data_IF_156022653295
#
_entry.id   IF_156022653295
#
_cell.length_a   1.000
_cell.length_b   1.000
_cell.length_c   1.000
_cell.angle_alpha   90.00
_cell.angle_beta   90.00
_cell.angle_gamma   90.00
#
_symmetry.space_group_name_H-M   'P 1'
#
loop_
_entity.id
_entity.type
_entity.pdbx_description
1 polymer ?
#
# COMPACT_ATOMS: atom_id res chain seq x y z
N UNK A 1 -4.84 4.48 -9.87
CA UNK A 1 -5.80 4.13 -10.84
C UNK A 1 -4.44 3.24 -11.72
N UNK A 2 -5.53 2.39 -13.02
CA UNK A 2 -3.94 1.90 -13.35
C UNK A 2 -3.98 3.18 -14.55
N UNK A 3 -2.97 2.89 -14.73
CA UNK A 3 -2.00 3.98 -16.11
C UNK A 3 -1.41 3.18 -17.30
N UNK A 4 -1.05 3.57 -18.52
CA UNK A 4 -0.74 2.73 -19.77
C UNK A 4 0.35 1.79 -18.99
N UNK A 5 1.12 2.53 -18.53
CA UNK A 5 2.57 1.67 -18.14
C UNK A 5 2.45 1.64 -16.86
N UNK A 6 1.31 2.08 -16.12
CA UNK A 6 1.46 1.85 -14.34
C UNK A 6 0.62 0.61 -13.30
N UNK A 7 1.54 0.34 -12.90
CA UNK A 7 0.57 -0.28 -12.44
C UNK A 7 -0.54 0.25 -11.09
N UNK A 8 -1.37 -0.63 -9.86
CA UNK A 8 -2.04 -0.16 -9.17
C UNK A 8 -1.12 0.06 -8.00
N UNK A 9 -1.45 0.06 -6.75
CA UNK A 9 -0.94 0.31 -5.10
C UNK A 9 0.09 -0.66 -5.13
N UNK A 10 1.22 -0.81 -5.01
CA UNK A 10 2.05 -1.70 -4.40
C UNK A 10 3.19 -1.01 -4.36
N UNK A 11 3.51 -1.57 -3.19
CA UNK A 11 4.84 -0.95 -2.23
C UNK A 11 5.73 -1.84 -1.76
N UNK A 12 6.97 -2.18 -1.79
CA UNK A 12 7.85 -2.63 -1.40
C UNK A 12 8.96 -2.33 -0.44
N UNK A 13 8.74 -2.80 0.86
CA UNK A 13 9.70 -2.38 2.30
C UNK A 13 10.72 -3.07 1.66
N UNK A 14 11.96 -2.95 1.87
CA UNK A 14 13.23 -3.59 2.23
C UNK A 14 13.99 -3.13 3.48
N UNK A 15 14.60 -4.26 3.94
CA UNK A 15 15.76 -4.00 5.38
C UNK A 15 16.52 -5.27 4.49
N UNK A 16 17.08 -4.75 5.46
CA UNK A 16 18.53 -6.16 5.40
C UNK A 16 17.85 -7.55 5.87
N UNK A 17 16.73 -8.02 6.45
CA UNK A 17 16.19 -8.61 6.71
C UNK A 17 14.72 -8.94 6.66
N UNK A 18 14.12 -8.05 6.31
CA UNK A 18 12.90 -8.06 5.96
C UNK A 18 12.45 -7.83 4.62
N UNK A 19 11.65 -8.58 3.62
CA UNK A 19 11.07 -7.83 2.44
C UNK A 19 9.52 -7.95 2.52
N UNK A 20 8.75 -6.65 2.93
CA UNK A 20 7.16 -6.63 3.13
C UNK A 20 6.29 -6.03 2.28
N UNK A 21 5.61 -6.25 1.26
CA UNK A 21 4.93 -5.72 0.66
C UNK A 21 3.44 -4.83 1.33
N UNK A 22 3.75 -3.67 0.95
CA UNK A 22 2.15 -3.02 1.01
C UNK A 22 1.31 -2.96 0.03
N UNK A 23 0.05 -3.56 -0.34
CA UNK A 23 -0.65 -4.03 -1.38
C UNK A 23 -0.19 -4.31 -2.50
N UNK A 24 -1.19 -5.02 -3.47
CA UNK A 24 -0.74 -5.61 -4.64
C UNK A 24 -1.69 -5.10 -6.15
N UNK A 25 -1.95 -4.47 -6.04
CA UNK A 25 -2.98 -3.66 -6.94
C UNK A 25 -2.77 -4.18 -8.22
N UNK A 26 -4.11 -3.88 -9.23
CA UNK A 26 -3.83 -4.68 -10.68
C UNK A 26 -2.49 -4.19 -11.43
N UNK A 27 -2.10 -4.91 -11.87
CA UNK A 27 -0.43 -4.94 -13.07
C UNK A 27 0.61 -5.22 -11.95
N UNK A 28 0.44 -5.38 -10.80
CA UNK A 28 1.48 -4.81 -9.72
C UNK A 28 2.51 -6.23 -9.92
N UNK A 29 1.82 -7.81 -9.83
CA UNK A 29 2.58 -8.89 -9.69
C UNK A 29 3.63 -8.77 -10.92
N UNK A 30 3.41 -8.49 -12.05
CA UNK A 30 4.48 -8.92 -13.04
C UNK A 30 5.50 -7.10 -12.56
N UNK A 31 5.79 -6.47 -12.52
CA UNK A 31 6.38 -5.36 -12.18
C UNK A 31 7.32 -5.93 -11.19
N UNK A 32 6.75 -6.27 -9.55
CA UNK A 32 7.53 -6.42 -8.63
C UNK A 32 8.40 -7.59 -9.33
N UNK A 33 8.49 -8.74 -9.69
CA UNK A 33 9.45 -9.56 -9.94
C UNK A 33 10.64 -8.81 -10.57
N UNK A 34 10.58 -7.36 -11.29
CA UNK A 34 11.88 -6.99 -11.38
C UNK A 34 12.51 -6.51 -10.30
N UNK A 35 11.60 -6.21 -9.14
CA UNK A 35 12.29 -5.82 -7.78
C UNK A 35 12.76 -7.27 -7.14
N UNK A 36 12.06 -8.05 -6.61
CA UNK A 36 12.09 -8.93 -6.47
C UNK A 36 11.52 -10.49 -6.66
N UNK A 37 11.93 -11.90 -6.09
CA UNK A 37 11.38 -12.57 -6.52
C UNK A 37 10.48 -13.32 -5.61
N UNK A 38 9.31 -13.61 -5.67
CA UNK A 38 7.85 -13.74 -4.84
C UNK A 38 8.59 -14.68 -3.57
N UNK A 39 9.37 -15.48 -3.64
CA UNK A 39 10.00 -16.68 -2.96
C UNK A 39 10.83 -15.73 -2.14
N UNK A 40 11.22 -14.54 -2.08
CA UNK A 40 12.13 -13.65 -0.94
C UNK A 40 11.10 -12.65 -0.43
N UNK A 41 10.00 -12.75 -0.86
CA UNK A 41 9.02 -11.63 0.70
C UNK A 41 8.59 -12.88 1.61
N UNK A 42 8.79 -11.81 2.81
CA UNK A 42 8.43 -12.42 3.96
C UNK A 42 6.77 -12.11 4.70
N UNK A 43 5.76 -10.99 3.93
CA UNK A 43 4.75 -10.63 4.31
C UNK A 43 4.20 -9.96 3.17
N UNK A 44 2.64 -10.23 2.75
CA UNK A 44 1.92 -9.18 2.14
C UNK A 44 0.87 -8.42 3.48
N UNK A 45 0.59 -7.29 3.05
CA UNK A 45 -0.18 -6.83 4.41
C UNK A 45 -0.66 -5.46 3.32
N UNK A 46 -2.57 -5.59 2.85
CA UNK A 46 -3.21 -5.15 2.39
C UNK A 46 -4.08 -4.35 3.26
N UNK A 47 -4.12 -2.91 3.09
CA UNK A 47 -4.72 -1.64 3.41
C UNK A 47 -6.05 -2.00 3.47
N UNK A 48 -7.04 -1.91 2.56
CA UNK A 48 -8.17 -2.33 2.28
C UNK A 48 -8.53 -2.90 1.33
N UNK A 49 -9.96 -3.93 0.99
CA UNK A 49 -9.97 -4.41 -0.37
C UNK A 49 -11.06 -3.85 -1.85
N UNK A 50 -10.23 -2.61 -1.74
CA UNK A 50 -10.77 -2.35 -3.08
C UNK A 50 -9.78 -2.96 -4.14
N UNK A 51 -10.49 -3.73 -5.56
CA UNK A 51 -9.72 -3.85 -6.12
C UNK A 51 -8.39 -3.53 -6.74
N UNK A 52 -7.77 -2.37 -6.56
CA UNK A 52 -7.07 -1.44 -7.25
C UNK A 52 -5.38 -1.50 -6.04
N UNK A 53 -5.95 -2.30 -4.98
CA UNK A 53 -4.86 -2.59 -4.22
C UNK A 53 -4.84 -3.87 -3.46
N UNK A 54 -5.47 -5.29 -3.96
CA UNK A 54 -5.42 -6.26 -3.65
C UNK A 54 -5.56 -7.22 -4.89
N UNK A 55 -5.92 -6.78 -5.66
CA UNK A 55 -7.02 -7.78 -6.93
C UNK A 55 -5.31 -8.71 -7.49
N UNK A 56 -3.97 -8.18 -7.60
CA UNK A 56 -2.80 -9.30 -8.55
C UNK A 56 -2.70 -10.41 -7.00
N UNK A 57 -3.20 -10.56 -6.27
CA UNK A 57 -3.24 -11.68 -5.27
C UNK A 57 -3.26 -12.82 -6.18
N UNK A 58 -4.52 -12.63 -6.83
CA UNK A 58 -4.64 -14.04 -8.36
C UNK A 58 -3.39 -14.49 -9.01
N UNK A 59 -3.07 -13.65 -10.04
CA UNK A 59 -1.92 -13.97 -10.43
C UNK A 59 -0.79 -14.12 -10.09
N UNK A 60 -0.46 -13.40 -8.77
CA UNK A 60 0.57 -13.55 -7.62
C UNK A 60 0.38 -15.30 -7.16
N UNK A 61 -0.81 -15.56 -6.97
CA UNK A 61 -0.81 -17.22 -6.10
C UNK A 61 -0.37 -18.01 -7.06
N UNK A 62 -0.75 -17.98 -8.69
CA UNK A 62 -0.19 -18.85 -10.09
C UNK A 62 1.24 -18.74 -9.64
N UNK A 63 1.98 -17.48 -9.76
CA UNK A 63 3.41 -17.68 -9.67
C UNK A 63 3.97 -18.34 -8.57
N UNK A 64 3.84 -18.07 -7.56
CA UNK A 64 4.44 -18.87 -6.54
C UNK A 64 3.87 -20.53 -6.12
N UNK A 65 2.60 -20.87 -6.88
CA UNK A 65 2.77 -22.46 -6.59
C UNK A 65 3.15 -23.17 -8.05
N UNK A 66 3.30 -22.18 -8.96
CA UNK A 66 3.70 -22.65 -10.32
C UNK A 66 4.53 -22.44 -10.84
N UNK A 67 5.02 -20.78 -10.91
CA UNK A 67 6.22 -20.26 -11.41
C UNK A 67 7.96 -21.10 -10.96
N UNK A 68 8.32 -20.59 -11.56
CA UNK A 68 10.14 -21.22 -11.59
C UNK A 68 10.40 -21.45 -10.41
N UNK A 69 10.20 -20.43 -9.64
CA UNK A 69 10.51 -19.55 -8.29
C UNK A 69 9.60 -20.04 -6.99
N UNK A 70 8.94 -21.09 -7.20
CA UNK A 70 8.14 -21.48 -6.29
C UNK A 70 8.62 -21.76 -4.44
N UNK A 71 7.90 -20.95 -3.75
CA UNK A 71 8.40 -21.03 -2.61
C UNK A 71 7.75 -22.75 -2.11
N UNK A 72 8.68 -23.14 -0.81
CA UNK A 72 8.12 -24.11 -0.19
C UNK A 72 7.29 -24.11 0.81
N UNK A 73 6.93 -22.78 0.98
CA UNK A 73 5.82 -22.55 2.08
C UNK A 73 5.10 -21.32 1.30
N UNK A 74 3.94 -21.06 2.32
CA UNK A 74 2.90 -20.49 1.70
C UNK A 74 3.34 -19.00 2.23
N UNK A 75 2.89 -18.19 1.80
CA UNK A 75 3.61 -16.78 1.88
C UNK A 75 2.72 -16.07 2.71
N UNK A 76 3.48 -15.47 4.11
CA UNK A 76 1.87 -14.46 4.81
C UNK A 76 1.40 -13.78 3.98
N UNK A 77 -0.27 -13.63 4.57
CA UNK A 77 -1.01 -12.49 3.91
C UNK A 77 -1.65 -12.14 4.88
N UNK A 78 -1.46 -10.93 5.35
CA UNK A 78 -2.19 -10.37 6.11
C UNK A 78 -3.36 -9.16 5.46
N UNK A 79 -4.81 -9.46 6.21
CA UNK A 79 -5.95 -8.75 5.60
C UNK A 79 -5.97 -7.93 6.53
N UNK A 80 -6.55 -6.42 6.39
CA UNK A 80 -7.31 -5.83 7.01
C UNK A 80 -8.88 -6.91 7.73
N UNK A 81 -9.69 -6.33 8.86
CA UNK A 81 -10.51 -6.96 9.39
C UNK A 81 -11.37 -7.28 8.52
N UNK A 82 -12.29 -8.36 8.02
CA UNK A 82 -13.42 -8.91 6.96
C UNK A 82 -12.50 -9.02 5.87
N UNK A 83 -11.48 -8.74 5.51
CA UNK A 83 -10.84 -9.04 4.48
C UNK A 83 -11.13 -10.45 3.85
N UNK A 84 -11.16 -11.62 4.25
CA UNK A 84 -10.61 -13.12 4.42
C UNK A 84 -12.13 -13.22 3.69
N UNK A 85 -13.29 -12.32 4.05
CA UNK A 85 -14.46 -12.65 3.58
C UNK A 85 -14.54 -12.31 1.87
N UNK A 86 -14.27 -10.60 1.59
CA UNK A 86 -13.86 -10.37 0.61
C UNK A 86 -12.90 -11.20 -0.78
N UNK A 87 -11.77 -12.07 -0.20
CA UNK A 87 -10.88 -12.76 -0.85
C UNK A 87 -11.93 -13.90 -1.19
N UNK A 88 -12.64 -14.98 0.03
CA UNK A 88 -13.59 -15.64 -0.57
C UNK A 88 -14.17 -15.32 -1.68
N UNK A 89 -15.20 -14.01 -1.37
CA UNK A 89 -16.50 -13.54 -2.86
C UNK A 89 -15.32 -13.84 -4.31
N UNK A 90 -13.91 -13.72 -3.85
CA UNK A 90 -13.25 -13.48 -5.08
C UNK A 90 -13.07 -14.58 -5.64
N UNK A 91 -12.78 -15.72 -4.89
CA UNK A 91 -12.49 -16.79 -5.73
C UNK A 91 -13.16 -17.85 -5.75
N UNK A 92 -14.71 -17.21 -5.77
CA UNK A 92 -15.66 -17.53 -6.33
C UNK A 92 -16.14 -17.12 -8.36
N UNK A 93 -15.34 -15.85 -8.25
CA UNK A 93 -15.55 -14.69 -9.10
C UNK A 93 -14.33 -14.84 -10.04
N UNK A 94 -13.22 -15.63 -9.46
CA UNK A 94 -11.94 -16.09 -10.65
C UNK A 94 -11.70 -17.16 -11.09
N UNK A 95 -12.50 -18.40 -10.44
CA UNK A 95 -12.90 -19.38 -11.43
C UNK A 95 -13.64 -20.24 -10.83
N UNK A 96 -14.95 -20.98 -11.59
CA UNK A 96 -16.13 -21.81 -11.20
C UNK A 96 -15.73 -23.19 -10.39
N UNK A 97 -14.30 -23.43 -10.78
CA UNK A 97 -13.85 -24.82 -9.94
C UNK A 97 -12.89 -24.09 -9.21
N UNK A 98 -12.75 -23.27 -8.99
CA UNK A 98 -11.60 -22.91 -7.80
C UNK A 98 -11.99 -23.39 -6.23
N UNK A 99 -11.15 -24.37 -5.94
CA UNK A 99 -10.96 -25.24 -4.66
C UNK A 99 -11.30 -24.82 -3.53
N UNK A 100 -11.75 -24.84 -1.99
CA UNK A 100 -11.92 -24.26 -1.19
C UNK A 100 -10.70 -23.80 -0.67
N UNK A 101 -9.52 -24.18 -0.50
CA UNK A 101 -8.14 -24.01 -0.56
C UNK A 101 -7.70 -22.63 -1.85
N UNK A 102 -8.43 -22.32 -2.77
CA UNK A 102 -7.78 -21.45 -3.65
C UNK A 102 -6.51 -20.55 -3.48
N UNK A 103 -6.94 -19.58 -2.41
CA UNK A 103 -5.56 -18.65 -2.03
C UNK A 103 -5.15 -19.47 -1.10
N UNK A 104 -5.26 -20.48 -0.12
CA UNK A 104 -4.12 -20.61 0.92
C UNK A 104 -3.59 -21.92 0.48
N UNK A 105 -3.66 -22.43 -0.76
CA UNK A 105 -2.80 -23.04 -1.49
C UNK A 105 -1.20 -22.53 -1.46
N UNK A 106 -1.41 -21.27 -1.66
CA UNK A 106 -0.44 -20.23 -1.50
C UNK A 106 0.01 -19.53 -0.30
N UNK A 107 -1.11 -18.65 -0.04
CA UNK A 107 -0.75 -17.80 1.31
C UNK A 107 -0.93 -18.35 2.84
N UNK A 108 -0.50 -17.95 3.30
CA UNK A 108 -0.90 -17.97 5.22
C UNK A 108 -1.73 -16.85 5.27
N UNK A 109 -2.86 -16.99 5.05
CA UNK A 109 -3.80 -15.93 5.42
C UNK A 109 -4.69 -15.50 7.14
N UNK A 110 -4.25 -14.62 7.56
CA UNK A 110 -4.50 -13.64 8.48
C UNK A 110 -5.37 -12.46 8.64
N UNK A 111 -6.28 -12.17 9.49
CA UNK A 111 -6.16 -10.61 9.81
C UNK A 111 -5.72 -9.86 10.51
N UNK A 112 -5.04 -9.00 10.39
CA UNK A 112 -4.27 -8.04 11.43
C UNK A 112 -5.29 -6.81 12.85
N UNK A 113 -5.04 -7.17 13.61
CA UNK A 113 -5.48 -6.54 14.83
C UNK A 113 -5.27 -5.39 14.78
N UNK A 114 -5.45 -3.97 13.95
CA UNK A 114 -5.10 -2.85 14.00
C UNK A 114 -4.45 -2.06 15.52
N UNK A 115 -5.25 -2.55 16.50
CA UNK A 115 -4.94 -2.37 17.62
C UNK A 115 -3.36 -2.88 18.25
N UNK A 116 -3.06 -3.81 17.96
CA UNK A 116 -1.98 -4.71 18.49
C UNK A 116 -0.60 -4.34 17.75
N UNK A 117 -1.16 -3.95 16.38
CA UNK A 117 -0.21 -3.80 15.28
C UNK A 117 0.96 -5.35 14.80
N UNK A 118 1.86 -5.47 13.91
CA UNK A 118 2.11 -6.27 13.48
C UNK A 118 3.98 -6.23 13.46
N UNK A 119 4.65 -7.43 13.50
CA UNK A 119 5.79 -7.35 13.61
C UNK A 119 6.36 -8.73 12.65
N UNK A 120 7.28 -8.27 11.54
CA UNK A 120 7.87 -8.99 10.52
C UNK A 120 9.35 -8.60 10.38
N UNK A 121 9.85 -10.16 10.68
CA UNK A 121 11.88 -9.93 11.32
C UNK A 121 12.17 -8.05 11.95
N UNK A 122 12.76 -7.44 11.53
CA UNK A 122 13.01 -6.18 12.02
C UNK A 122 12.40 -5.35 11.74
N UNK A 123 11.06 -5.63 11.07
CA UNK A 123 10.06 -4.45 10.83
C UNK A 123 8.71 -4.43 11.60
N UNK A 124 8.57 -3.65 12.39
CA UNK A 124 7.23 -3.45 13.27
C UNK A 124 6.36 -2.35 12.34
N UNK A 125 5.23 -2.80 12.65
CA UNK A 125 4.06 -2.15 11.66
C UNK A 125 3.13 -1.59 12.86
N UNK A 126 2.54 -0.90 12.72
CA UNK A 126 1.54 -0.18 13.26
C UNK A 126 0.21 0.72 11.93
N UNK A 127 -0.46 0.71 12.26
CA UNK A 127 -1.80 0.97 11.70
C UNK A 127 -2.92 2.13 12.35
N UNK A 128 -3.24 2.79 11.76
CA UNK A 128 -4.57 3.80 11.66
C UNK A 128 -5.45 3.47 10.73
N UNK A 129 -6.76 3.70 11.29
CA UNK A 129 -8.13 3.47 10.32
C UNK A 129 -8.31 4.72 9.48
N UNK A 130 -8.48 4.92 8.44
CA UNK A 130 -8.83 5.99 7.39
C UNK A 130 -9.72 6.73 7.17
N UNK A 131 -10.32 7.45 6.46
CA UNK A 131 -11.19 8.31 6.16
C UNK A 131 -11.42 7.84 4.59
N UNK A 132 -12.34 6.61 4.47
CA UNK A 132 -12.65 6.17 2.83
C UNK A 132 -13.81 5.53 3.22
N UNK A 133 -14.22 5.49 2.18
CA UNK A 133 -15.33 4.50 1.96
C UNK A 133 -15.90 3.07 2.56
N UNK A 134 -14.78 2.64 2.02
CA UNK A 134 -14.62 1.23 3.07
C UNK A 134 -13.88 1.28 4.38
N UNK A 135 -13.99 0.37 4.95
CA UNK A 135 -13.05 0.10 5.96
C UNK A 135 -11.53 0.21 5.73
N UNK A 136 -10.72 0.96 6.00
CA UNK A 136 -8.86 0.83 5.01
C UNK A 136 -8.47 1.56 6.10
N UNK A 137 -7.01 1.43 6.46
CA UNK A 137 -6.18 1.69 6.98
C UNK A 137 -4.73 1.99 6.82
N UNK A 138 -3.98 3.10 7.07
CA UNK A 138 -2.81 3.71 7.08
C UNK A 138 -1.94 2.74 7.69
N UNK A 139 -0.98 2.59 7.06
CA UNK A 139 0.48 1.63 7.79
C UNK A 139 1.70 2.20 8.14
N UNK A 140 2.39 1.80 8.95
CA UNK A 140 3.64 2.61 9.27
C UNK A 140 4.48 1.36 9.67
N UNK A 141 5.72 1.68 8.83
CA UNK A 141 6.93 0.93 8.76
C UNK A 141 8.17 0.97 9.61
N UNK A 142 8.59 0.56 10.88
CA UNK A 142 9.69 1.30 11.34
C UNK A 142 10.71 0.32 11.31
N UNK A 143 11.75 0.82 11.37
CA UNK A 143 12.98 -0.58 10.87
C UNK A 143 14.25 0.49 11.81
N UNK A 144 14.81 0.37 12.88
CA UNK A 144 15.69 1.31 13.95
C UNK A 144 15.30 2.74 14.14
N UNK A 145 16.21 3.44 13.39
CA UNK A 145 15.69 5.00 13.28
C UNK A 145 15.15 5.38 11.99
N UNK A 146 14.61 4.05 10.86
CA UNK A 146 14.26 4.66 9.53
C UNK A 146 12.81 4.57 10.06
N UNK A 147 11.67 4.91 9.42
CA UNK A 147 10.43 4.58 9.16
C UNK A 147 9.66 5.03 8.12
N UNK A 148 8.65 4.62 7.36
CA UNK A 148 7.55 4.96 6.10
C UNK A 148 6.50 4.99 6.93
N UNK A 149 5.32 5.92 6.67
CA UNK A 149 4.10 5.89 6.35
C UNK A 149 3.41 5.72 5.09
N UNK A 150 2.31 4.77 5.22
CA UNK A 150 1.62 4.81 3.90
C UNK A 150 0.38 5.05 4.06
N UNK A 151 -0.04 5.95 3.46
CA UNK A 151 -1.51 6.65 4.17
C UNK A 151 -2.58 5.62 3.47
N UNK A 152 -2.42 4.63 3.01
CA UNK A 152 -3.62 4.15 2.03
C UNK A 152 -4.47 5.36 1.58
N UNK A 153 -5.65 4.70 1.08
CA UNK A 153 -6.64 5.70 0.80
C UNK A 153 -7.32 6.23 2.04
N UNK A 154 -7.72 7.65 1.96
CA UNK A 154 -8.37 8.97 2.61
C UNK A 154 -8.58 9.92 2.51
N UNK A 155 -9.35 10.57 2.84
CA UNK A 155 -9.57 12.04 3.14
C UNK A 155 -8.79 12.20 4.55
N UNK A 156 -8.88 13.97 4.00
CA UNK A 156 -8.09 13.94 5.26
C UNK A 156 -7.96 13.81 6.63
N UNK A 157 -7.33 12.88 7.41
CA UNK A 157 -7.08 12.38 8.74
C UNK A 157 -6.73 12.38 9.77
N UNK A 158 -6.76 13.18 11.21
CA UNK A 158 -5.82 13.12 11.69
C UNK A 158 -4.86 12.03 12.38
N UNK A 159 -5.98 10.93 12.36
CA UNK A 159 -5.53 9.98 12.55
C UNK A 159 -4.06 9.12 11.75
N UNK A 160 -4.35 9.52 10.47
CA UNK A 160 -3.24 9.36 9.72
C UNK A 160 -1.63 10.49 9.80
N UNK A 161 -2.40 11.72 10.46
CA UNK A 161 -1.47 12.60 10.69
C UNK A 161 -0.62 12.09 11.60
N UNK A 162 -1.05 11.95 12.62
CA UNK A 162 -0.54 11.20 14.00
C UNK A 162 0.36 10.16 13.98
N UNK A 163 -0.16 8.58 12.62
CA UNK A 163 0.59 7.69 12.36
C UNK A 163 1.94 8.44 11.70
N UNK A 164 1.67 9.54 10.51
CA UNK A 164 2.84 10.06 9.99
C UNK A 164 3.91 10.56 10.56
N UNK A 165 3.51 10.89 12.08
CA UNK A 165 4.27 11.83 13.09
C UNK A 165 5.89 11.52 12.78
N UNK A 166 6.50 12.68 12.05
CA UNK A 166 8.25 12.75 11.70
C UNK A 166 8.43 11.52 11.28
N UNK A 167 7.96 11.05 10.63
CA UNK A 167 8.30 9.99 9.60
C UNK A 167 9.39 9.91 8.39
N UNK A 168 10.13 9.27 8.35
CA UNK A 168 11.36 9.75 7.31
C UNK A 168 11.15 9.56 6.15
N UNK A 169 9.24 9.33 5.43
CA UNK A 169 9.35 9.13 4.46
C UNK A 169 7.73 9.11 4.57
N UNK A 170 6.84 9.76 4.54
CA UNK A 170 5.32 9.69 4.18
C UNK A 170 4.93 10.03 2.99
N UNK A 171 4.76 8.84 2.31
CA UNK A 171 4.14 7.86 1.41
C UNK A 171 2.60 8.04 0.73
N UNK A 172 2.04 9.33 1.06
CA UNK A 172 0.21 9.93 1.00
C UNK A 172 -0.41 9.73 -0.30
N UNK A 173 -0.93 9.14 -0.43
CA UNK A 173 -2.52 9.47 -1.66
C UNK A 173 -2.33 10.85 -2.37
N UNK A 174 -3.14 10.70 -3.35
CA UNK A 174 -3.54 12.54 -3.82
C UNK A 174 -4.36 12.05 -5.27
N UNK A 175 -5.10 11.09 -4.75
CA UNK A 175 -6.53 10.30 -6.09
C UNK A 175 -7.07 11.67 -6.51
N UNK A 176 -7.22 12.62 -5.70
CA UNK A 176 -8.54 14.15 -6.34
C UNK A 176 -7.49 15.13 -7.29
N UNK A 177 -5.77 15.09 -7.32
CA UNK A 177 -5.25 15.30 -8.16
C UNK A 177 -5.08 17.07 -7.23
N UNK A 178 -5.24 17.45 -8.42
CA UNK A 178 -5.55 19.33 -8.40
C UNK A 178 -6.56 20.19 -7.77
N UNK A 179 -7.97 19.04 -7.65
CA UNK A 179 -9.44 18.85 -7.49
C UNK A 179 -9.01 19.10 -6.05
N UNK A 180 -10.46 19.75 -5.78
CA UNK A 180 -10.79 19.40 -4.40
C UNK A 180 -12.23 19.05 -4.51
N UNK A 181 -12.60 18.18 -3.34
CA UNK A 181 -14.21 17.78 -3.40
C UNK A 181 -14.83 18.09 -1.97
N UNK A 182 -16.17 18.33 -1.95
CA UNK A 182 -16.88 18.76 -0.59
C UNK A 182 -17.75 17.74 -0.35
N UNK A 183 -17.70 17.24 1.52
CA UNK A 183 -19.01 16.78 1.53
C UNK A 183 -18.02 15.47 2.05
N UNK A 184 -18.75 14.29 2.00
CA UNK A 184 -18.37 12.75 2.71
C UNK A 184 -17.51 12.15 1.60
N UNK A 185 -16.17 12.35 2.01
CA UNK A 185 -15.44 11.67 0.62
C UNK A 185 -14.43 10.68 1.43
N UNK A 186 -13.92 10.04 0.30
CA UNK A 186 -12.55 9.29 1.14
C UNK A 186 -11.40 9.48 0.33
N UNK A 187 -11.43 10.54 -0.45
CA UNK A 187 -9.62 10.62 -0.80
C UNK A 187 -9.22 11.90 -0.42
N UNK A 188 -7.78 12.22 -0.98
CA UNK A 188 -6.99 13.45 -0.65
C UNK A 188 -6.80 14.01 -1.89
N UNK A 189 -6.23 15.40 -1.62
CA UNK A 189 -5.84 16.15 -3.29
C UNK A 189 -4.50 15.95 -2.99
N UNK A 190 -3.46 16.78 -3.97
CA UNK A 190 -1.89 16.93 -3.72
C UNK A 190 -1.73 18.15 -2.47
N UNK A 191 -2.69 19.00 -2.54
CA UNK A 191 -2.34 20.30 -1.28
C UNK A 191 -2.68 19.40 0.05
N UNK A 192 -3.81 18.98 0.25
CA UNK A 192 -4.03 18.09 1.79
C UNK A 192 -3.33 17.06 1.95
N UNK A 193 -2.32 16.47 0.56
CA UNK A 193 -1.25 15.54 1.14
C UNK A 193 -0.15 16.30 1.80
N UNK A 194 0.03 17.89 0.88
CA UNK A 194 1.21 18.66 1.91
C UNK A 194 0.92 19.09 2.86
N UNK A 195 -0.45 19.18 3.34
CA UNK A 195 -0.65 19.58 4.59
C UNK A 195 -1.06 18.63 5.53
N UNK A 196 -1.03 17.55 5.34
CA UNK A 196 -0.94 16.28 6.02
C UNK A 196 0.75 16.01 7.18
N UNK A 197 1.83 16.06 5.77
CA UNK A 197 2.72 15.95 5.73
C UNK A 197 3.68 17.17 6.66
N UNK A 198 3.17 18.58 6.10
CA UNK A 198 3.61 19.07 7.34
C UNK A 198 3.11 18.83 8.84
N UNK A 199 1.80 18.83 9.48
CA UNK A 199 1.52 19.02 10.00
C UNK A 199 1.80 17.45 10.89
N UNK A 200 2.27 16.51 10.59
CA UNK A 200 2.89 15.31 10.55
C UNK A 200 4.46 15.91 11.26
N UNK A 201 5.00 16.84 10.59
CA UNK A 201 6.60 17.24 10.68
C UNK A 201 7.14 15.76 10.21
N UNK A 202 6.83 15.07 9.07
CA UNK A 202 7.47 14.57 8.19
C UNK A 202 8.91 14.60 7.02
N UNK A 203 9.67 14.36 7.15
CA UNK A 203 11.04 14.59 6.95
C UNK A 203 10.86 14.68 5.06
N UNK A 204 9.98 13.95 4.51
CA UNK A 204 9.73 14.03 3.35
C UNK A 204 8.36 13.18 2.75
N UNK A 205 7.59 14.05 1.57
CA UNK A 205 6.39 13.49 1.62
C UNK A 205 6.49 12.80 -0.14
N UNK A 206 5.98 11.79 -0.70
CA UNK A 206 6.15 11.19 -1.93
C UNK A 206 4.45 11.37 -2.27
N UNK A 207 4.12 11.97 -3.15
CA UNK A 207 2.55 11.60 -3.83
C UNK A 207 2.32 10.52 -4.64
N UNK A 208 1.32 9.77 -3.92
CA UNK A 208 1.14 8.15 -4.84
C UNK A 208 -0.34 8.40 -5.49
N UNK A 209 -0.71 7.27 -5.87
CA UNK A 209 -2.46 6.89 -6.24
C UNK A 209 -2.89 8.33 -6.74
N UNK A 210 -2.46 8.90 -7.66
CA UNK A 210 -3.20 10.12 -8.05
C UNK A 210 -3.11 9.87 -9.62
N UNK A 211 -4.29 10.69 -10.23
CA UNK A 211 -4.72 10.24 -11.50
C UNK A 211 -3.57 11.05 -12.41
N UNK A 212 -3.86 9.81 -13.85
CA UNK A 212 -2.90 11.09 -15.22
C UNK A 212 -2.89 11.94 -15.23
N UNK A 213 -1.74 12.73 -15.40
CA UNK A 213 -1.44 14.07 -15.41
C UNK A 213 0.11 14.55 -14.76
N UNK A 214 -0.10 15.92 -15.25
CA UNK A 214 1.17 16.46 -14.79
C UNK A 214 1.72 16.37 -13.51
N UNK A 215 2.74 15.07 -13.11
CA UNK A 215 2.75 14.97 -11.50
C UNK A 215 4.36 16.25 -11.35
N UNK A 216 4.21 17.02 -12.04
CA UNK A 216 5.29 18.18 -11.58
C UNK A 216 4.25 19.42 -10.82
N UNK A 217 2.97 19.20 -11.77
CA UNK A 217 1.73 20.48 -10.91
C UNK A 217 1.23 19.94 -9.55
N UNK A 218 1.50 18.32 -9.27
CA UNK A 218 0.86 18.25 -8.06
C UNK A 218 1.90 18.10 -7.04
N UNK A 219 2.89 17.91 -7.43
CA UNK A 219 4.46 17.86 -6.50
C UNK A 219 4.26 19.45 -6.35
N UNK A 220 4.24 20.66 -6.96
CA UNK A 220 3.81 21.79 -6.98
C UNK A 220 2.88 22.50 -5.92
N UNK A 221 2.09 22.24 -6.42
CA UNK A 221 0.62 22.06 -5.00
C UNK A 221 1.06 21.76 -3.89
N UNK A 222 1.48 20.65 -3.78
CA UNK A 222 1.71 19.84 -2.27
C UNK A 222 2.65 20.95 -1.46
N UNK A 223 4.02 21.41 -2.15
CA UNK A 223 5.39 22.11 -1.91
C UNK A 223 4.68 23.24 -1.02
N UNK A 224 3.11 23.96 -1.39
CA UNK A 224 2.35 25.56 -1.49
C UNK A 224 2.34 25.11 0.29
N UNK A 225 2.27 23.99 0.89
CA UNK A 225 2.11 23.49 1.92
C UNK A 225 2.81 23.02 2.67
N UNK A 226 3.94 21.87 2.19
CA UNK A 226 5.27 21.66 2.69
C UNK A 226 6.16 21.27 2.49
N UNK A 227 7.08 22.62 2.81
CA UNK A 227 8.42 23.01 2.28
C UNK A 227 9.61 22.00 2.65
N UNK A 228 9.30 20.80 2.55
CA UNK A 228 10.73 20.03 2.46
C UNK A 228 10.40 19.06 1.49
N UNK A 229 11.38 18.54 0.99
CA UNK A 229 11.32 17.10 0.10
C UNK A 229 10.02 16.50 -0.49
N UNK A 230 9.30 17.22 -1.69
CA UNK A 230 8.13 16.43 -1.99
C UNK A 230 8.50 15.84 -3.97
N UNK A 231 8.29 14.71 -3.86
CA UNK A 231 8.30 13.90 -5.05
C UNK A 231 6.63 13.07 -5.25
N UNK A 232 6.81 12.76 -6.55
CA UNK A 232 5.35 12.01 -7.05
C UNK A 232 6.13 10.63 -7.22
N UNK A 233 5.28 9.53 -6.80
CA UNK A 233 5.84 8.17 -7.09
C UNK A 233 5.75 7.35 -8.54
N UNK A 234 6.74 6.84 -9.07
CA UNK A 234 6.69 6.47 -10.31
C UNK A 234 6.98 4.96 -10.28
N UNK A 235 6.42 3.85 -11.26
CA UNK A 235 6.92 2.69 -10.98
C UNK A 235 8.41 2.24 -11.24
N UNK A 236 8.78 1.28 -10.31
CA UNK A 236 10.06 1.19 -10.14
C UNK A 236 10.96 2.00 -9.42
N UNK A 237 10.51 3.27 -8.91
CA UNK A 237 11.16 4.35 -7.99
C UNK A 237 11.66 3.35 -6.36
N UNK A 238 13.14 4.05 -6.22
CA UNK A 238 13.77 3.29 -5.27
C UNK A 238 14.01 4.51 -4.29
N UNK A 239 13.55 4.37 -2.95
CA UNK A 239 13.96 5.39 -2.06
C UNK A 239 14.74 4.99 -0.80
N UNK A 240 15.97 5.39 -0.72
CA UNK A 240 16.48 4.98 0.87
C UNK A 240 15.99 5.61 1.90
N UNK A 241 16.14 5.38 3.16
CA UNK A 241 15.87 6.10 4.48
C UNK A 241 16.82 6.02 5.23
#
# INVERSE_FOLDING_TARGET
MPRPDGACSCYLVQTGRAAVLFDIGSGAASKLRRAIEYGRLDAIVISHMHADHFFDLVPLRYGLKYGETSSPGRLPLWLPPGGRRALEALRGAVSVDAPPDFFESAFAIEEYDPGAGLQVNDVRLRFCRTRHYVEAYAMRAECGDASLTYSADTAPCDGVVELARQASLFLCEAALGLGAEEGERGHSSAEEAGEMARRADAKRLVLTHYPDGDAGALVDCAKRRFASLVSAAEDGMEIAL
#
